data_IF_916750033140
#
_entry.id   IF_916750033140
#
_cell.length_a   1.000
_cell.length_b   1.000
_cell.length_c   1.000
_cell.angle_alpha   90.00
_cell.angle_beta   90.00
_cell.angle_gamma   90.00
#
_symmetry.space_group_name_H-M   'P 1'
#
loop_
_entity.id
_entity.type
_entity.pdbx_description
1 polymer ?
#
# COMPACT_ATOMS: atom_id res chain seq x y z
N UNK A 1 -41.43 13.74 4.92
CA UNK A 1 -41.39 13.18 6.15
C UNK A 1 -40.30 12.47 5.27
N UNK A 2 -41.02 11.42 4.53
CA UNK A 2 -40.02 10.39 3.75
C UNK A 2 -39.12 10.90 3.14
N UNK A 3 -38.78 12.01 1.97
CA UNK A 3 -37.74 12.26 1.32
C UNK A 3 -37.05 13.27 2.77
N UNK A 4 -37.50 13.63 3.26
CA UNK A 4 -36.32 14.12 4.47
C UNK A 4 -35.57 12.85 5.29
N UNK A 5 -36.46 11.76 5.66
CA UNK A 5 -35.94 10.58 6.37
C UNK A 5 -34.89 10.19 5.33
N UNK A 6 -34.90 9.98 4.09
CA UNK A 6 -33.59 9.45 3.29
C UNK A 6 -33.25 10.20 2.50
N UNK A 7 -32.70 11.14 2.96
CA UNK A 7 -32.25 12.71 2.65
C UNK A 7 -32.36 13.14 1.15
N UNK A 8 -33.32 12.53 0.53
CA UNK A 8 -33.86 12.91 -0.96
C UNK A 8 -34.56 14.12 -0.95
N UNK A 9 -33.55 15.78 -1.28
CA UNK A 9 -34.11 16.65 -1.72
C UNK A 9 -34.81 16.75 -3.01
N UNK A 10 -34.10 16.18 -4.21
CA UNK A 10 -34.96 16.52 -5.35
C UNK A 10 -36.42 15.62 -5.16
N UNK A 11 -36.80 14.67 -4.51
CA UNK A 11 -38.26 14.05 -4.25
C UNK A 11 -38.89 15.22 -3.99
N UNK A 12 -37.95 15.78 -2.75
CA UNK A 12 -38.86 16.94 -2.09
C UNK A 12 -39.67 17.72 -2.99
N UNK A 13 -38.66 17.87 -4.14
CA UNK A 13 -38.84 19.92 -5.15
C UNK A 13 -40.09 19.06 -6.45
N UNK A 14 -39.33 17.83 -6.63
CA UNK A 14 -40.78 17.09 -7.53
C UNK A 14 -42.20 16.60 -7.15
N UNK A 15 -42.47 16.66 -6.22
CA UNK A 15 -43.40 16.22 -5.03
C UNK A 15 -44.17 18.26 -5.09
N UNK A 16 -42.96 18.84 -4.34
CA UNK A 16 -43.63 20.21 -4.26
C UNK A 16 -44.33 21.04 -5.70
N UNK A 17 -43.55 20.33 -6.48
CA UNK A 17 -43.79 21.13 -8.14
C UNK A 17 -45.38 19.96 -8.73
N UNK A 18 -44.96 18.85 -7.98
CA UNK A 18 -46.43 18.17 -8.55
C UNK A 18 -47.49 18.71 -7.62
N UNK A 19 -47.72 19.28 -6.86
CA UNK A 19 -48.87 19.62 -6.08
C UNK A 19 -48.85 21.12 -6.73
N UNK A 20 -48.06 21.92 -6.86
CA UNK A 20 -48.83 22.81 -7.15
C UNK A 20 -49.35 23.31 -8.94
N UNK A 21 -48.90 22.16 -9.35
CA UNK A 21 -49.52 21.97 -10.90
C UNK A 21 -51.08 21.42 -10.96
N UNK A 22 -51.21 20.61 -9.51
CA UNK A 22 -52.69 20.40 -9.53
C UNK A 22 -53.09 21.10 -8.25
N UNK A 23 -52.84 22.24 -7.53
CA UNK A 23 -53.62 23.32 -6.92
C UNK A 23 -52.88 24.17 -6.88
N UNK A 24 -52.41 25.37 -7.74
CA UNK A 24 -51.64 26.43 -7.56
C UNK A 24 -51.98 27.33 -6.32
N UNK A 25 -52.70 27.26 -5.86
CA UNK A 25 -53.22 28.19 -4.54
C UNK A 25 -52.50 27.40 -3.28
N UNK A 26 -52.27 26.54 -3.01
CA UNK A 26 -51.72 25.25 -2.35
C UNK A 26 -50.57 25.95 -1.39
N UNK A 27 -50.11 26.86 -1.79
CA UNK A 27 -48.80 27.39 -1.11
C UNK A 27 -48.55 26.79 0.37
N UNK A 28 -49.37 26.88 1.08
CA UNK A 28 -49.83 26.68 2.51
C UNK A 28 -49.28 24.91 2.86
N UNK A 29 -49.61 24.06 1.81
CA UNK A 29 -49.02 22.59 1.83
C UNK A 29 -47.86 22.93 1.39
N UNK A 30 -47.52 22.85 0.54
CA UNK A 30 -45.90 23.21 -0.22
C UNK A 30 -44.55 23.92 0.98
N UNK A 31 -45.49 24.25 1.40
CA UNK A 31 -44.57 24.88 2.78
C UNK A 31 -44.30 24.05 4.09
N UNK A 32 -45.44 23.46 4.59
CA UNK A 32 -45.75 22.41 5.31
C UNK A 32 -44.59 21.68 4.93
N UNK A 33 -44.49 20.58 3.76
CA UNK A 33 -43.64 19.70 3.37
C UNK A 33 -42.73 19.95 3.31
N UNK A 34 -41.83 21.15 3.17
CA UNK A 34 -40.78 21.77 3.46
C UNK A 34 -40.23 21.60 5.03
N UNK A 35 -40.74 22.21 5.52
CA UNK A 35 -40.78 22.13 7.35
C UNK A 35 -40.89 20.22 7.65
N UNK A 36 -41.47 19.74 7.06
CA UNK A 36 -41.44 18.25 7.34
C UNK A 36 -40.27 17.45 6.75
N UNK A 37 -39.60 18.05 5.91
CA UNK A 37 -38.86 17.79 5.39
C UNK A 37 -37.15 18.04 6.53
N UNK A 38 -37.04 19.34 6.71
CA UNK A 38 -36.39 20.08 7.53
C UNK A 38 -36.28 19.27 8.61
N UNK A 39 -37.37 19.29 9.36
CA UNK A 39 -37.27 17.91 10.66
C UNK A 39 -36.87 16.72 10.66
N UNK A 40 -37.33 15.42 9.52
CA UNK A 40 -36.77 14.60 8.98
C UNK A 40 -35.39 14.54 8.94
N UNK A 41 -34.97 15.76 8.03
CA UNK A 41 -33.50 15.09 7.70
C UNK A 41 -32.35 14.88 8.43
N UNK A 42 -32.38 15.86 9.49
CA UNK A 42 -31.25 15.49 10.63
C UNK A 42 -31.40 13.98 11.05
N UNK A 43 -32.31 13.93 11.85
CA UNK A 43 -32.57 11.96 11.71
C UNK A 43 -32.34 11.06 11.10
N UNK A 44 -32.43 11.57 9.44
CA UNK A 44 -32.04 10.89 8.33
C UNK A 44 -30.70 10.55 8.59
N UNK A 45 -29.92 11.58 8.71
CA UNK A 45 -28.54 11.68 8.19
C UNK A 45 -27.81 10.70 9.73
N UNK A 46 -28.29 11.15 10.83
CA UNK A 46 -27.40 10.52 12.14
C UNK A 46 -28.32 8.88 12.21
N UNK A 47 -29.32 8.67 11.33
CA UNK A 47 -29.73 7.16 11.51
C UNK A 47 -28.76 6.45 10.51
N UNK A 48 -28.45 7.03 9.07
CA UNK A 48 -27.48 6.78 8.16
C UNK A 48 -25.94 6.73 8.90
N UNK A 49 -25.66 7.26 9.83
CA UNK A 49 -24.09 7.44 10.68
C UNK A 49 -24.16 5.96 11.28
N UNK A 50 -25.05 6.53 12.51
CA UNK A 50 -25.22 5.08 13.39
C UNK A 50 -25.66 3.77 12.59
N UNK A 51 -26.38 3.48 11.45
CA UNK A 51 -26.41 2.51 10.88
C UNK A 51 -24.80 2.19 10.61
N UNK A 52 -23.93 2.99 9.70
CA UNK A 52 -22.39 2.55 9.29
C UNK A 52 -21.64 2.13 10.64
N UNK A 53 -21.81 2.55 11.92
CA UNK A 53 -21.06 2.60 13.01
C UNK A 53 -21.56 1.27 13.34
N UNK A 54 -22.79 1.13 13.46
CA UNK A 54 -23.17 -0.82 14.20
C UNK A 54 -22.49 -1.34 13.03
N UNK A 55 -22.87 -1.58 11.59
CA UNK A 55 -22.24 -2.28 10.68
C UNK A 55 -20.85 -2.68 10.79
N UNK A 56 -20.31 -1.55 10.85
CA UNK A 56 -18.60 -1.39 11.39
C UNK A 56 -18.14 -2.27 12.32
N UNK A 57 -18.96 -2.04 13.58
CA UNK A 57 -19.02 -2.65 15.05
C UNK A 57 -19.41 -4.29 14.75
N UNK A 58 -20.14 -4.62 14.32
CA UNK A 58 -20.76 -6.03 13.84
C UNK A 58 -20.08 -7.40 12.86
N UNK A 59 -19.74 -6.06 12.03
CA UNK A 59 -18.90 -7.06 10.68
C UNK A 59 -17.24 -6.73 10.59
N UNK A 60 -16.67 -5.70 11.35
CA UNK A 60 -15.30 -5.12 11.43
C UNK A 60 -14.73 -6.26 12.15
N UNK A 61 -15.54 -6.66 13.67
CA UNK A 61 -15.00 -7.64 14.29
C UNK A 61 -14.13 -9.01 13.87
N UNK A 62 -15.06 -9.48 12.85
CA UNK A 62 -14.65 -10.77 12.31
C UNK A 62 -13.78 -10.45 10.55
N UNK A 63 -13.51 -9.28 10.20
CA UNK A 63 -12.20 -9.38 9.63
C UNK A 63 -10.92 -8.75 10.55
N UNK A 64 -10.58 -8.03 11.35
CA UNK A 64 -10.22 -8.48 12.80
C UNK A 64 -9.17 -10.09 12.71
N UNK A 65 -8.70 -10.14 11.31
CA UNK A 65 -7.31 -11.01 11.04
C UNK A 65 -6.63 -10.09 11.37
N UNK A 66 -5.85 -9.88 12.74
CA UNK A 66 -4.61 -9.68 13.51
C UNK A 66 -3.68 -9.06 12.48
N UNK A 67 -3.99 -7.63 11.90
CA UNK A 67 -3.00 -6.45 11.97
C UNK A 67 -3.56 -5.79 12.71
N UNK A 68 -2.55 -6.11 13.48
CA UNK A 68 -1.66 -5.50 14.75
C UNK A 68 -1.49 -4.09 13.67
N UNK A 69 -1.45 -3.00 14.34
CA UNK A 69 -0.69 -2.04 13.69
C UNK A 69 0.44 -1.66 14.28
N UNK A 70 0.97 -3.02 13.00
CA UNK A 70 2.31 -3.16 12.95
C UNK A 70 2.70 -1.86 11.82
N UNK A 71 3.47 -0.98 12.35
CA UNK A 71 4.05 0.28 12.19
C UNK A 71 4.77 0.28 10.60
N UNK A 72 4.10 0.55 9.77
CA UNK A 72 4.30 -0.14 8.23
C UNK A 72 4.87 0.71 7.66
N UNK A 73 5.59 1.85 8.46
CA UNK A 73 6.52 2.78 8.01
C UNK A 73 8.11 1.85 7.19
N UNK A 74 7.69 1.89 5.90
CA UNK A 74 8.55 1.22 5.15
C UNK A 74 10.50 1.56 5.62
N UNK A 75 10.96 0.84 6.30
CA UNK A 75 12.31 0.88 6.69
C UNK A 75 13.46 0.69 5.58
N UNK A 76 14.19 1.17 5.32
CA UNK A 76 15.75 1.09 4.15
C UNK A 76 16.70 1.01 5.26
N UNK A 77 17.36 -0.45 5.26
CA UNK A 77 18.88 -0.46 5.94
C UNK A 77 19.39 -1.47 5.13
N UNK A 78 20.94 -1.24 5.83
CA UNK A 78 22.23 -2.15 5.13
C UNK A 78 22.44 -2.97 5.90
N UNK A 79 22.69 -3.86 5.42
CA UNK A 79 23.26 -4.98 6.52
C UNK A 79 24.20 -5.61 5.80
N UNK A 80 25.11 -6.28 6.27
CA UNK A 80 26.60 -6.89 6.01
C UNK A 80 26.29 -8.77 6.13
N UNK A 81 26.25 -9.16 5.43
CA UNK A 81 26.14 -10.71 5.30
C UNK A 81 27.37 -11.22 6.47
N UNK A 82 27.15 -11.26 7.43
CA UNK A 82 27.85 -11.92 8.40
C UNK A 82 27.73 -13.39 9.10
N UNK A 83 26.11 -13.90 9.16
CA UNK A 83 25.94 -14.95 9.33
C UNK A 83 26.35 -16.44 8.22
N UNK A 84 27.50 -17.15 8.71
CA UNK A 84 27.72 -18.27 8.46
C UNK A 84 26.72 -19.55 7.74
N UNK A 85 25.06 -19.47 8.02
CA UNK A 85 24.44 -20.09 8.09
C UNK A 85 23.75 -19.92 6.62
N UNK A 86 23.92 -19.02 5.82
CA UNK A 86 23.50 -18.58 5.12
C UNK A 86 24.44 -18.19 3.49
N UNK A 87 25.41 -18.47 4.17
CA UNK A 87 26.96 -18.70 3.09
C UNK A 87 27.09 -19.52 1.73
N UNK A 88 26.53 -18.96 0.66
CA UNK A 88 26.71 -19.90 -0.53
C UNK A 88 25.37 -20.36 -0.83
N UNK A 89 24.60 -19.79 -0.07
CA UNK A 89 22.63 -19.84 -0.15
C UNK A 89 22.06 -19.02 -1.11
N UNK A 90 21.43 -18.92 -2.47
CA UNK A 90 20.51 -18.27 -2.66
C UNK A 90 19.55 -17.62 -2.19
N UNK A 91 19.52 -16.19 -2.91
CA UNK A 91 18.36 -15.29 -1.62
C UNK A 91 16.95 -15.97 -1.67
N UNK A 92 16.59 -16.94 -2.58
CA UNK A 92 15.65 -17.85 -2.69
C UNK A 92 15.63 -18.76 -1.46
N UNK A 93 16.92 -19.26 -1.26
CA UNK A 93 16.54 -20.25 -0.03
C UNK A 93 16.82 -19.52 1.22
N UNK A 94 17.59 -18.56 1.17
CA UNK A 94 17.42 -18.03 2.77
C UNK A 94 16.06 -17.25 2.86
N UNK A 95 15.66 -16.74 1.77
CA UNK A 95 14.08 -16.00 2.02
C UNK A 95 13.03 -17.54 2.78
N UNK A 96 13.36 -18.57 2.55
CA UNK A 96 12.41 -19.59 2.82
C UNK A 96 12.63 -19.72 4.60
N UNK A 97 13.81 -19.43 5.16
CA UNK A 97 14.57 -19.66 6.31
C UNK A 97 13.54 -18.77 7.27
N UNK A 98 12.84 -17.83 6.80
CA UNK A 98 11.58 -17.21 7.24
C UNK A 98 10.71 -16.22 6.90
N UNK A 99 9.96 -16.09 7.73
CA UNK A 99 8.23 -15.87 7.11
C UNK A 99 8.65 -14.20 7.24
N UNK A 100 9.31 -13.86 7.38
CA UNK A 100 9.45 -12.42 7.24
C UNK A 100 9.44 -11.57 5.86
N UNK A 101 8.78 -10.26 5.44
CA UNK A 101 8.63 -9.88 4.43
C UNK A 101 9.91 -9.15 3.86
N UNK A 102 10.39 -8.87 3.26
CA UNK A 102 11.72 -8.02 2.83
C UNK A 102 12.07 -8.25 1.30
N UNK A 103 12.61 -6.84 0.98
CA UNK A 103 12.80 -6.89 -0.48
C UNK A 103 14.28 -6.56 -0.63
N UNK A 104 15.22 -7.39 -0.77
CA UNK A 104 16.98 -6.98 -1.01
C UNK A 104 16.89 -6.13 -2.40
N UNK A 105 16.85 -4.76 -2.60
CA UNK A 105 17.13 -4.32 -3.33
C UNK A 105 18.29 -3.90 -4.13
N UNK A 106 19.34 -3.80 -3.80
CA UNK A 106 20.64 -3.58 -3.90
C UNK A 106 21.82 -4.54 -3.55
N UNK A 107 23.24 -5.38 -3.99
CA UNK A 107 23.93 -6.16 -3.16
C UNK A 107 25.11 -5.28 -3.77
N UNK A 108 26.03 -5.29 -2.77
CA UNK A 108 27.75 -4.40 -3.53
C UNK A 108 28.36 -5.65 -3.16
N UNK A 109 29.19 -6.06 -3.90
CA UNK A 109 30.43 -7.01 -3.83
C UNK A 109 31.59 -6.74 -4.91
N UNK A 110 32.89 -6.41 -4.39
CA UNK A 110 33.85 -6.38 -4.33
C UNK A 110 34.01 -5.11 -5.50
N UNK A 111 33.57 -3.70 -4.44
CA UNK A 111 33.06 -2.57 -5.27
C UNK A 111 31.82 -2.21 -6.31
N UNK A 112 31.53 -3.28 -6.74
CA UNK A 112 30.24 -3.31 -8.12
C UNK A 112 28.93 -4.04 -7.41
N UNK A 113 28.16 -2.78 -7.65
CA UNK A 113 26.57 -2.71 -7.23
C UNK A 113 25.84 -3.79 -8.11
N UNK A 114 25.06 -4.82 -7.50
CA UNK A 114 24.14 -5.46 -8.67
C UNK A 114 22.69 -5.45 -8.08
N UNK A 115 21.65 -5.62 -8.95
CA UNK A 115 20.28 -5.93 -8.63
C UNK A 115 20.23 -7.98 -8.10
N UNK A 116 20.41 -8.46 -7.14
CA UNK A 116 20.06 -9.37 -6.85
C UNK A 116 18.40 -10.21 -7.44
N UNK A 117 19.02 -11.11 -8.14
CA UNK A 117 18.20 -12.35 -8.39
C UNK A 117 17.90 -13.41 -7.22
N UNK A 118 16.58 -13.96 -7.32
CA UNK A 118 16.07 -14.99 -6.27
C UNK A 118 17.31 -16.32 -6.48
N UNK A 119 18.06 -16.42 -7.48
CA UNK A 119 19.21 -17.36 -7.88
C UNK A 119 20.73 -16.69 -6.68
N UNK A 120 20.68 -15.41 -7.14
CA UNK A 120 22.07 -14.64 -6.19
C UNK A 120 22.33 -15.30 -5.07
N UNK A 121 23.46 -15.90 -4.82
CA UNK A 121 24.33 -16.91 -4.21
C UNK A 121 25.10 -15.64 -3.16
N UNK A 122 24.33 -15.58 -2.35
CA UNK A 122 25.07 -14.69 -1.04
C UNK A 122 26.52 -14.95 -0.84
N UNK A 123 27.38 -14.52 -0.55
CA UNK A 123 28.65 -14.56 0.22
C UNK A 123 29.39 -13.37 1.25
N UNK A 124 30.50 -14.28 2.40
CA UNK A 124 30.34 -13.57 2.91
C UNK A 124 31.08 -11.91 2.75
N UNK A 125 30.91 -11.07 3.58
CA UNK A 125 30.68 -9.71 3.23
C UNK A 125 30.43 -9.00 2.63
N UNK A 126 29.26 -9.61 1.54
CA UNK A 126 28.31 -8.85 0.84
C UNK A 126 27.37 -8.10 1.51
N UNK A 127 27.47 -6.80 1.08
CA UNK A 127 26.43 -5.45 1.86
C UNK A 127 25.44 -5.73 0.73
N UNK A 128 24.57 -5.58 1.45
CA UNK A 128 23.00 -5.95 0.79
C UNK A 128 21.88 -4.56 1.69
N UNK A 129 21.49 -3.82 0.58
CA UNK A 129 20.21 -2.83 0.68
C UNK A 129 19.09 -3.23 0.99
N UNK A 130 18.27 -3.69 2.32
CA UNK A 130 17.27 -4.41 2.44
C UNK A 130 16.22 -3.44 2.31
N UNK A 131 14.48 -3.72 2.13
CA UNK A 131 13.72 -2.71 2.57
C UNK A 131 12.92 -3.77 3.22
N UNK A 132 12.26 -3.30 4.23
CA UNK A 132 11.35 -4.11 5.27
C UNK A 132 10.51 -3.32 5.92
N UNK A 133 9.59 -4.08 6.63
CA UNK A 133 9.05 -3.11 7.67
C UNK A 133 9.76 -3.00 8.91
N UNK A 134 9.52 -1.88 9.64
CA UNK A 134 10.28 -0.91 11.06
C UNK A 134 10.41 -2.84 12.03
N UNK A 135 8.86 -3.21 11.97
CA UNK A 135 9.12 -4.11 13.17
C UNK A 135 9.97 -5.36 13.00
N UNK A 136 10.13 -5.53 11.68
CA UNK A 136 11.24 -7.13 10.84
C UNK A 136 12.82 -6.30 11.35
N UNK A 137 13.31 -5.70 11.13
CA UNK A 137 14.55 -5.00 11.61
C UNK A 137 15.19 -5.91 11.92
N UNK A 138 15.24 -6.11 13.01
CA UNK A 138 15.61 -7.02 14.63
C UNK A 138 15.90 -9.03 13.82
N UNK A 139 15.15 -9.37 13.34
CA UNK A 139 14.30 -10.36 12.78
C UNK A 139 15.51 -10.83 11.60
N UNK A 140 15.56 -9.61 10.64
CA UNK A 140 16.86 -9.73 9.46
C UNK A 140 18.29 -9.26 9.94
N UNK A 141 18.71 -8.27 11.00
CA UNK A 141 19.63 -9.04 11.48
C UNK A 141 20.33 -10.14 12.16
N UNK A 142 18.94 -10.55 12.75
CA UNK A 142 19.90 -12.07 13.15
C UNK A 142 19.65 -12.80 11.44
N UNK A 143 19.30 -12.49 10.71
CA UNK A 143 19.08 -13.78 9.81
C UNK A 143 20.66 -13.02 8.99
N UNK A 144 20.89 -11.69 8.75
CA UNK A 144 21.94 -11.43 7.58
C UNK A 144 23.68 -11.25 8.69
N UNK A 145 23.12 -10.80 9.46
CA UNK A 145 24.05 -10.13 10.46
C UNK A 145 24.41 -8.95 11.40
N UNK A 146 25.49 -7.17 11.40
CA UNK A 146 24.60 -6.72 11.37
C UNK A 146 24.18 -5.45 11.19
N UNK A 147 23.79 -4.59 11.27
CA UNK A 147 23.08 -3.61 10.64
C UNK A 147 24.47 -2.93 10.34
N UNK A 148 24.57 -1.68 8.74
CA UNK A 148 25.22 -1.11 8.64
C UNK A 148 25.04 0.92 9.13
N UNK A 149 26.02 1.19 9.98
CA UNK A 149 25.63 2.34 9.95
C UNK A 149 25.53 3.32 8.74
N UNK A 150 26.37 3.32 8.35
CA UNK A 150 27.15 3.48 6.84
C UNK A 150 25.64 3.75 6.31
N UNK A 151 25.10 5.18 6.02
CA UNK A 151 24.24 5.52 4.88
C UNK A 151 24.87 5.02 3.08
N UNK A 152 24.97 4.53 2.39
CA UNK A 152 25.22 4.33 1.49
C UNK A 152 24.10 4.60 0.47
N UNK A 153 22.98 5.55 0.94
CA UNK A 153 22.09 6.26 0.32
C UNK A 153 22.22 8.00 0.18
N UNK A 154 23.63 8.21 0.68
CA UNK A 154 23.85 9.60 0.79
C UNK A 154 23.55 10.32 -0.23
N UNK A 155 23.18 11.40 -0.85
CA UNK A 155 22.77 12.26 -1.81
C UNK A 155 24.11 12.54 -2.50
N UNK A 156 25.79 12.75 -1.86
CA UNK A 156 26.77 12.98 -2.05
C UNK A 156 27.53 11.63 -3.07
N UNK A 157 26.89 10.67 -2.65
CA UNK A 157 27.53 9.66 -3.55
C UNK A 157 26.81 9.15 -4.98
N UNK A 158 27.75 9.82 -5.90
CA UNK A 158 27.08 9.73 -7.17
C UNK A 158 26.97 8.31 -7.74
N UNK A 159 25.71 8.09 -7.60
CA UNK A 159 25.55 6.48 -7.99
C UNK A 159 25.49 6.16 -9.39
N UNK A 160 25.41 7.55 -10.22
CA UNK A 160 25.74 7.30 -11.39
C UNK A 160 27.26 7.20 -12.20
N UNK A 161 28.06 7.26 -10.94
CA UNK A 161 29.58 7.02 -11.45
C UNK A 161 29.95 5.92 -10.66
N UNK A 162 29.32 5.26 -10.07
CA UNK A 162 29.70 3.69 -9.48
C UNK A 162 29.05 2.87 -10.11
N UNK A 163 27.81 3.16 -11.12
CA UNK A 163 26.78 2.35 -11.50
C UNK A 163 26.32 2.84 -12.78
N UNK A 164 26.52 3.56 -13.64
CA UNK A 164 26.05 3.83 -15.25
C UNK A 164 25.00 3.20 -15.64
N UNK A 165 24.49 2.19 -14.62
CA UNK A 165 23.35 0.77 -15.54
C UNK A 165 22.63 1.02 -14.79
N UNK A 166 22.32 1.29 -13.21
CA UNK A 166 21.31 1.59 -12.41
C UNK A 166 20.41 2.88 -12.07
N UNK A 167 19.23 2.37 -13.18
CA UNK A 167 18.06 3.78 -13.03
C UNK A 167 16.72 3.40 -11.92
N UNK A 168 16.81 4.79 -11.12
CA UNK A 168 15.85 4.62 -10.50
C UNK A 168 14.33 5.39 -10.87
N UNK A 169 13.17 4.94 -11.20
CA UNK A 169 12.21 5.84 -11.49
C UNK A 169 10.77 5.48 -10.90
N UNK A 170 10.04 6.16 -11.16
CA UNK A 170 8.28 5.89 -10.28
C UNK A 170 7.40 5.95 -11.83
N UNK A 171 6.49 5.16 -11.61
CA UNK A 171 5.62 4.71 -12.42
C UNK A 171 3.91 4.21 -11.52
N UNK A 172 3.45 4.57 -12.50
CA UNK A 172 1.92 4.33 -11.88
C UNK A 172 1.62 3.49 -12.86
N UNK A 173 0.29 2.27 -11.77
CA UNK A 173 -0.23 1.14 -12.59
C UNK A 173 -1.77 1.69 -12.75
N UNK A 174 -1.66 1.69 -14.34
CA UNK A 174 -2.76 2.50 -15.38
C UNK A 174 -3.25 1.61 -15.79
N UNK A 175 -3.08 0.05 -15.83
CA UNK A 175 -3.56 -0.83 -17.06
C UNK A 175 -4.21 -1.89 -15.56
N UNK A 176 -5.82 -1.50 -16.37
CA UNK A 176 -6.44 -2.93 -15.92
C UNK A 176 -6.11 -4.49 -15.64
N UNK A 177 -5.26 -4.42 -16.54
CA UNK A 177 -4.46 -6.18 -16.79
C UNK A 177 -3.67 -6.57 -15.79
N UNK A 178 -2.88 -5.89 -14.72
CA UNK A 178 -2.38 -5.78 -13.39
C UNK A 178 -3.29 -5.32 -12.06
N UNK A 179 -3.88 -4.90 -12.23
CA UNK A 179 -4.92 -4.86 -11.47
C UNK A 179 -5.44 -6.22 -10.41
N UNK A 180 -5.16 -6.74 -9.03
CA UNK A 180 -5.04 -7.52 -8.38
C UNK A 180 -4.26 -8.56 -8.71
N UNK A 181 -3.17 -8.62 -9.40
CA UNK A 181 -2.07 -9.39 -9.97
C UNK A 181 -1.01 -9.37 -8.62
N UNK A 182 -0.52 -10.85 -8.37
CA UNK A 182 0.53 -10.69 -7.50
C UNK A 182 2.18 -10.18 -8.06
N UNK A 183 2.56 -9.35 -7.42
CA UNK A 183 3.77 -8.58 -7.88
C UNK A 183 5.17 -9.80 -8.04
N UNK A 184 4.77 -10.67 -7.49
CA UNK A 184 5.72 -11.75 -7.64
C UNK A 184 5.53 -12.71 -9.17
N UNK A 185 4.39 -12.38 -9.29
CA UNK A 185 3.87 -13.60 -10.94
C UNK A 185 4.07 -12.53 -12.10
N UNK A 186 4.36 -10.93 -11.71
CA UNK A 186 4.84 -10.36 -12.78
C UNK A 186 6.68 -10.99 -13.33
N UNK A 187 6.98 -11.79 -12.41
CA UNK A 187 8.54 -11.64 -12.66
C UNK A 187 9.41 -10.82 -13.45
N UNK A 188 9.31 -9.36 -12.80
CA UNK A 188 10.04 -8.28 -13.73
C UNK A 188 11.43 -8.61 -13.03
N UNK A 189 11.37 -8.73 -12.25
CA UNK A 189 13.42 -9.08 -11.79
C UNK A 189 14.18 -9.68 -12.86
N UNK A 190 13.11 -11.24 -13.44
CA UNK A 190 13.69 -11.94 -13.91
C UNK A 190 13.87 -11.85 -15.36
N UNK A 191 12.79 -10.99 -15.88
CA UNK A 191 12.52 -10.45 -17.54
C UNK A 191 13.18 -9.62 -17.72
N UNK A 192 12.87 -8.45 -16.67
CA UNK A 192 13.88 -7.12 -17.43
C UNK A 192 14.60 -6.72 -16.56
N UNK A 193 15.15 -7.56 -15.40
CA UNK A 193 15.93 -6.64 -14.54
C UNK A 193 15.81 -6.03 -13.58
N UNK A 194 14.59 -5.61 -13.70
CA UNK A 194 13.75 -4.31 -12.88
C UNK A 194 13.25 -5.54 -11.53
N UNK A 195 13.39 -4.53 -10.47
CA UNK A 195 13.54 -4.47 -9.12
C UNK A 195 12.20 -3.50 -9.13
N UNK A 196 11.10 -3.94 -8.46
CA UNK A 196 10.20 -3.11 -7.05
C UNK A 196 10.86 -3.34 -5.84
N UNK A 197 11.11 -1.95 -5.31
CA UNK A 197 11.51 -1.45 -4.33
C UNK A 197 10.60 -0.77 -3.14
N UNK A 198 9.66 -0.43 -3.63
CA UNK A 198 8.37 0.40 -2.97
C UNK A 198 6.79 0.27 -4.08
N UNK A 199 6.08 0.20 -3.00
CA UNK A 199 5.12 0.51 -3.51
C UNK A 199 3.82 1.23 -2.68
N UNK A 200 3.68 2.68 -2.92
CA UNK A 200 2.87 3.88 -2.75
C UNK A 200 1.47 3.80 -2.54
N UNK A 201 0.76 3.13 -1.91
CA UNK A 201 -1.08 3.39 -2.37
C UNK A 201 -1.30 4.44 -1.28
N UNK A 202 -2.24 5.12 -1.84
CA UNK A 202 -2.77 6.38 -1.57
C UNK A 202 -2.00 6.99 0.04
N UNK A 203 -0.65 7.32 -0.59
CA UNK A 203 -0.09 8.24 0.43
C UNK A 203 1.00 6.66 1.22
N UNK A 204 0.31 5.76 1.43
CA UNK A 204 1.28 4.83 2.09
C UNK A 204 2.16 3.94 1.58
N UNK A 205 3.39 3.64 2.31
CA UNK A 205 4.24 2.88 1.72
C UNK A 205 4.15 1.61 1.96
N UNK A 206 4.10 0.61 1.02
CA UNK A 206 4.21 -0.79 1.09
C UNK A 206 5.49 -1.55 1.04
N UNK A 207 5.58 -2.38 1.40
CA UNK A 207 7.22 -3.13 0.77
C UNK A 207 6.72 -4.22 -0.08
N UNK A 208 7.00 -3.76 -1.38
CA UNK A 208 7.30 -4.60 -2.66
C UNK A 208 7.33 -5.77 -2.71
N UNK A 209 6.27 -6.85 -1.69
CA UNK A 209 6.52 -7.95 -0.90
C UNK A 209 5.81 -8.85 -2.38
N UNK A 210 6.29 -10.07 -2.68
CA UNK A 210 6.26 -11.26 -3.71
C UNK A 210 4.34 -11.54 -4.22
N UNK A 211 4.05 -11.05 -2.60
CA UNK A 211 2.45 -11.50 -2.58
C UNK A 211 1.57 -10.45 -2.55
N UNK A 212 2.32 -8.58 -2.45
CA UNK A 212 1.61 -7.75 -2.19
C UNK A 212 1.11 -7.77 -4.32
N UNK A 213 -0.76 -7.42 -3.94
CA UNK A 213 -1.33 -7.78 -5.08
C UNK A 213 -1.49 -6.30 -5.67
N UNK A 214 -1.01 -5.56 -6.89
CA UNK A 214 -1.76 -4.65 -7.30
C UNK A 214 -2.42 -3.82 -7.47
N UNK A 215 -2.89 -2.68 -7.52
CA UNK A 215 -3.96 -2.04 -7.96
C UNK A 215 -3.43 -0.81 -8.28
N UNK A 216 -4.49 -0.40 -9.22
CA UNK A 216 -4.94 1.15 -10.16
C UNK A 216 -4.80 1.90 -9.02
N UNK A 217 -3.78 2.71 -9.87
CA UNK A 217 -3.66 4.44 -8.82
C UNK A 217 -2.02 3.41 -8.08
N UNK A 218 -2.03 2.39 -8.11
CA UNK A 218 -0.79 2.15 -7.31
C UNK A 218 0.90 3.18 -7.87
N UNK A 219 1.53 3.91 -7.08
CA UNK A 219 2.92 4.55 -7.46
C UNK A 219 3.99 3.64 -7.15
N UNK A 220 4.66 3.23 -8.26
CA UNK A 220 5.78 1.69 -8.00
C UNK A 220 6.93 2.67 -7.82
N UNK A 221 7.62 2.69 -7.32
CA UNK A 221 9.19 2.68 -6.88
C UNK A 221 10.30 1.49 -8.04
N UNK A 222 11.27 2.01 -9.16
CA UNK A 222 11.72 0.78 -9.73
C UNK A 222 12.77 0.87 -9.69
N UNK A 223 14.00 -0.13 -9.70
CA UNK A 223 15.17 -0.22 -10.02
C UNK A 223 15.79 -0.98 -11.19
N UNK A 224 16.43 -0.96 -12.03
CA UNK A 224 16.88 -1.33 -13.63
C UNK A 224 17.49 -0.64 -14.09
#
# INVERSE_FOLDING_TARGET
LLSGAVTNTPALGAAQQALLQMDPENTRNVTDMALACAVAYPLGVVGVILAIIILRSLFAKKTQSTHKEQDTTTNVAEFQVLNPSIYNKSIQQVMKLTEKHFVISRLWRNGKVTIPTSETILKEKDHLLIISVKADVESIKVLFGEQETTDWNKEDIDWNAIDSQLISRRIVVTRNRVNGVKLGSLRLRNLYGINITRVNRAGIDLVASRDLRLQIGDKLTIVG
#
